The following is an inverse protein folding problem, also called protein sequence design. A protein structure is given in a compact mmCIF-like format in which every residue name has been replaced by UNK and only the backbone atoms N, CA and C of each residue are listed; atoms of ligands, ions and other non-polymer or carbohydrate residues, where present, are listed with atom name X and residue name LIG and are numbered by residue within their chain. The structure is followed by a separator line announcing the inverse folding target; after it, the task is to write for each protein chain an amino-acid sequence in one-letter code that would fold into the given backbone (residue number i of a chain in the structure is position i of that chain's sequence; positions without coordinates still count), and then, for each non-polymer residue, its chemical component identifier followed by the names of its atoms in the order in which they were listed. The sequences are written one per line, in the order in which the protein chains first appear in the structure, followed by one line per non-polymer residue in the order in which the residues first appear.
data_IF_703258167827
#
_entry.id   IF_703258167827
#
_cell.length_a   1.000
_cell.length_b   1.000
_cell.length_c   1.000
_cell.angle_alpha   90.00
_cell.angle_beta   90.00
_cell.angle_gamma   90.00
#
_symmetry.space_group_name_H-M   'P 1'
#
loop_
_entity.id
_entity.type
_entity.pdbx_description
1 polymer ?
#
# COMPACT_ATOMS: atom_id res chain seq x y z
N UNK A 1 4.94 0.10 26.56
CA UNK A 1 4.81 -0.38 27.95
C UNK A 1 5.83 0.44 28.94
N UNK A 2 7.06 0.09 28.52
CA UNK A 2 8.08 0.04 29.60
C UNK A 2 8.74 1.30 29.53
N UNK A 3 8.74 1.60 28.32
CA UNK A 3 9.59 3.36 27.91
C UNK A 3 8.82 4.35 28.60
N UNK A 4 7.36 4.31 28.73
CA UNK A 4 6.74 5.06 29.39
C UNK A 4 6.75 5.04 31.16
N UNK A 5 6.87 3.58 31.20
CA UNK A 5 6.59 3.75 33.18
C UNK A 5 7.97 3.93 33.12
N UNK A 6 9.41 3.85 32.37
CA UNK A 6 10.86 4.04 32.72
C UNK A 6 11.04 5.55 32.79
N UNK A 7 10.27 6.47 31.90
CA UNK A 7 10.52 7.96 32.13
C UNK A 7 9.30 8.37 32.90
N UNK A 8 8.28 7.68 33.57
CA UNK A 8 7.83 8.44 34.36
C UNK A 8 8.33 8.59 35.58
N UNK A 9 9.31 7.32 35.70
CA UNK A 9 10.28 6.85 37.00
C UNK A 9 11.80 7.90 36.89
N UNK A 10 12.03 8.30 35.56
CA UNK A 10 12.99 9.51 35.86
C UNK A 10 13.19 10.69 36.44
N UNK A 11 14.25 11.24 37.00
CA UNK A 11 14.11 12.48 37.55
C UNK A 11 14.31 13.64 36.55
N UNK A 12 15.16 13.02 35.26
CA UNK A 12 15.72 14.25 34.40
C UNK A 12 15.78 13.37 33.43
N UNK A 13 14.75 13.73 32.15
CA UNK A 13 14.89 13.59 30.99
C UNK A 13 15.64 14.42 30.01
N UNK A 14 16.45 13.88 29.19
CA UNK A 14 17.21 15.05 28.23
C UNK A 14 17.03 14.43 26.90
N UNK A 15 16.33 15.46 26.22
CA UNK A 15 16.36 15.36 24.60
C UNK A 15 17.44 15.83 23.67
N UNK A 16 18.16 15.03 23.21
CA UNK A 16 19.01 15.07 22.20
C UNK A 16 19.05 15.63 20.22
N UNK A 17 18.98 16.41 19.94
CA UNK A 17 19.03 16.37 18.44
C UNK A 17 19.64 15.42 17.62
N UNK A 18 20.68 14.56 18.35
CA UNK A 18 21.85 13.61 17.94
C UNK A 18 21.01 12.46 17.39
N UNK A 19 20.68 12.01 15.96
CA UNK A 19 20.45 10.88 15.40
C UNK A 19 20.64 9.71 15.90
N UNK A 20 20.66 8.85 17.01
CA UNK A 20 21.53 7.78 17.53
C UNK A 20 20.61 6.30 17.06
N UNK A 21 20.01 6.44 16.20
CA UNK A 21 19.09 5.31 15.97
C UNK A 21 18.70 5.69 14.63
N UNK A 22 19.11 4.32 13.48
CA UNK A 22 18.89 4.15 12.23
C UNK A 22 17.41 3.42 12.10
N UNK A 23 16.45 3.45 11.90
CA UNK A 23 15.21 2.10 12.04
C UNK A 23 15.62 1.84 10.47
N UNK A 24 15.69 0.55 9.93
CA UNK A 24 15.39 -0.08 8.88
C UNK A 24 14.37 -0.61 8.34
N UNK A 25 14.31 -0.22 7.39
CA UNK A 25 12.53 -0.17 7.05
C UNK A 25 12.71 -2.15 6.49
N UNK A 26 11.81 -2.75 7.19
CA UNK A 26 12.33 -3.94 6.25
C UNK A 26 10.08 -4.70 6.26
N UNK A 27 10.24 -4.92 5.15
CA UNK A 27 8.77 -5.37 4.62
C UNK A 27 8.85 -6.44 5.27
N UNK A 28 8.82 -7.27 6.38
CA UNK A 28 8.58 -7.86 7.20
C UNK A 28 8.82 -7.68 8.80
N UNK A 29 8.38 -6.02 9.04
CA UNK A 29 8.56 -5.37 10.48
C UNK A 29 7.06 -5.78 10.63
N UNK A 30 6.87 -6.17 11.92
CA UNK A 30 5.29 -6.47 12.77
C UNK A 30 4.59 -5.19 12.04
N UNK A 31 5.24 -4.04 12.01
CA UNK A 31 4.21 -2.97 11.68
C UNK A 31 3.80 -2.80 10.29
N UNK A 32 4.28 -3.67 9.73
CA UNK A 32 3.75 -4.09 8.21
C UNK A 32 2.67 -5.22 7.78
N UNK A 33 2.96 -6.10 8.77
CA UNK A 33 1.92 -7.44 9.14
C UNK A 33 0.60 -7.26 9.45
N UNK A 34 -0.49 -7.62 8.88
CA UNK A 34 -1.82 -7.40 9.61
C UNK A 34 -1.68 -8.20 10.57
N UNK A 35 -2.25 -7.80 12.02
CA UNK A 35 -2.83 -7.92 13.25
C UNK A 35 -4.44 -8.38 13.63
N UNK A 36 -4.97 -9.83 13.32
CA UNK A 36 -5.86 -9.41 13.84
C UNK A 36 -6.95 -9.18 15.47
N UNK A 37 -5.48 -9.54 16.42
CA UNK A 37 -5.74 -8.68 17.61
C UNK A 37 -5.41 -7.11 17.53
N UNK A 38 -4.94 -6.34 16.86
CA UNK A 38 -4.36 -4.81 16.40
C UNK A 38 -5.67 -4.26 17.80
N UNK A 39 -6.37 -4.17 17.62
CA UNK A 39 -7.60 -3.21 18.17
C UNK A 39 -7.59 -4.00 19.84
N UNK A 40 -7.40 -5.05 20.41
CA UNK A 40 -7.80 -5.75 21.44
C UNK A 40 -5.77 -5.22 22.07
N UNK A 41 -4.72 -5.83 21.37
CA UNK A 41 -3.37 -5.16 21.62
C UNK A 41 -3.80 -3.14 22.08
N UNK A 42 -3.88 -2.47 21.01
CA UNK A 42 -3.89 -1.43 21.53
C UNK A 42 -5.09 -0.90 22.69
N UNK A 43 -5.93 -1.72 22.69
CA UNK A 43 -6.82 -1.04 23.87
C UNK A 43 -6.06 -1.35 25.38
N UNK A 44 -5.61 -2.53 25.22
CA UNK A 44 -4.99 -3.10 26.79
C UNK A 44 -3.64 -1.89 26.84
N UNK A 45 -2.76 -1.46 25.92
CA UNK A 45 -1.40 -0.54 26.11
C UNK A 45 -2.77 0.84 26.65
N UNK A 46 -3.34 1.38 25.38
CA UNK A 46 -3.89 2.03 26.02
C UNK A 46 -4.56 2.19 28.26
N UNK A 47 -5.13 1.25 28.47
CA UNK A 47 -6.02 0.79 29.60
C UNK A 47 -4.71 1.05 30.59
N UNK A 48 -3.70 0.18 30.33
CA UNK A 48 -2.27 0.48 31.22
C UNK A 48 -2.06 1.87 31.23
N UNK A 49 -1.73 2.30 30.11
CA UNK A 49 -1.06 3.69 30.08
C UNK A 49 -2.06 4.57 30.54
N UNK A 50 -3.46 4.80 30.65
CA UNK A 50 -4.59 5.38 31.51
C UNK A 50 -4.19 5.18 33.06
N UNK A 51 -4.08 4.14 33.30
CA UNK A 51 -3.77 3.83 34.63
C UNK A 51 -2.73 4.67 35.38
N UNK A 52 -1.43 4.38 34.66
CA UNK A 52 -0.29 4.89 35.45
C UNK A 52 -0.22 6.42 35.17
N UNK A 53 -1.51 6.86 34.01
CA UNK A 53 -1.14 8.77 34.23
C UNK A 53 -1.92 8.98 34.59
N UNK A 54 -2.64 8.85 34.84
CA UNK A 54 -3.75 9.19 35.92
C UNK A 54 -2.84 9.68 37.54
N UNK A 55 -2.39 8.12 37.86
CA UNK A 55 -1.63 8.66 38.97
C UNK A 55 -0.46 9.78 39.09
N UNK A 56 0.23 10.36 37.63
CA UNK A 56 0.94 11.38 37.41
C UNK A 56 0.73 12.44 37.48
N UNK A 57 1.70 13.40 38.63
CA UNK A 57 1.39 14.61 38.97
C UNK A 57 1.24 15.63 37.31
N UNK A 58 1.69 14.99 36.16
CA UNK A 58 1.11 15.19 34.98
C UNK A 58 0.06 15.18 34.20
N UNK A 59 -0.86 14.75 34.74
CA UNK A 59 -2.16 13.84 34.50
C UNK A 59 -2.62 14.59 33.64
N UNK A 60 -2.90 16.11 33.75
CA UNK A 60 -3.36 17.09 32.98
C UNK A 60 -2.87 17.03 31.48
N UNK A 61 -2.27 16.54 30.99
CA UNK A 61 -1.40 17.36 30.15
C UNK A 61 -0.93 15.56 29.22
N UNK A 62 -1.15 14.33 29.80
CA UNK A 62 -0.47 13.20 29.56
C UNK A 62 -2.09 12.81 29.14
N UNK A 63 -3.45 12.58 29.81
CA UNK A 63 -4.37 12.17 29.31
C UNK A 63 -5.00 12.46 28.38
N UNK A 64 -4.54 13.75 27.67
CA UNK A 64 -5.23 14.24 26.49
C UNK A 64 -4.38 13.75 25.44
N UNK A 65 -3.01 13.75 25.52
CA UNK A 65 -2.44 13.06 24.39
C UNK A 65 -2.39 11.26 24.06
N UNK A 66 -2.89 10.60 25.38
CA UNK A 66 -3.12 9.78 25.34
C UNK A 66 -4.49 9.31 24.90
N UNK A 67 -5.68 10.27 24.70
CA UNK A 67 -6.38 10.47 24.08
C UNK A 67 -6.62 10.44 22.48
N UNK A 68 -5.63 11.25 22.40
CA UNK A 68 -5.14 12.19 20.84
C UNK A 68 -4.65 10.64 19.93
N UNK A 69 -3.54 9.94 20.83
CA UNK A 69 -2.95 8.76 20.41
C UNK A 69 -3.78 7.45 20.51
N UNK A 70 -5.11 7.21 21.32
CA UNK A 70 -6.15 5.93 20.69
C UNK A 70 -6.52 6.36 19.46
N UNK A 71 -7.15 7.18 19.33
CA UNK A 71 -8.11 8.01 18.20
C UNK A 71 -7.04 7.75 17.08
N UNK A 72 -6.68 7.94 17.17
CA UNK A 72 -5.28 7.91 15.93
C UNK A 72 -5.53 6.57 15.64
N UNK A 73 -5.14 5.60 16.56
CA UNK A 73 -5.14 4.30 16.68
C UNK A 73 -6.03 3.29 15.81
N UNK A 74 -7.37 4.05 16.37
CA UNK A 74 -8.63 3.60 15.59
C UNK A 74 -8.65 3.98 14.34
N UNK A 75 -8.50 5.09 14.20
CA UNK A 75 -8.62 5.52 12.73
C UNK A 75 -7.95 4.72 11.57
N UNK A 76 -6.53 4.13 12.05
CA UNK A 76 -5.54 2.95 11.28
C UNK A 76 -6.45 1.86 11.59
N UNK A 77 -6.94 1.37 12.88
CA UNK A 77 -7.36 -0.26 13.06
C UNK A 77 -7.45 -0.76 11.67
N UNK A 78 -8.44 -0.70 11.16
CA UNK A 78 -9.29 -1.20 10.04
C UNK A 78 -8.20 -1.66 9.03
N UNK A 79 -7.33 -0.91 8.38
CA UNK A 79 -6.24 -1.14 7.52
C UNK A 79 -5.14 -1.99 8.16
N UNK A 80 -4.96 -2.27 9.54
CA UNK A 80 -4.24 -2.90 10.44
C UNK A 80 -4.54 -4.01 10.98
N UNK A 81 -5.67 -4.72 10.76
CA UNK A 81 -6.36 -5.28 11.06
C UNK A 81 -7.01 -5.91 9.63
N UNK A 82 -6.36 -5.78 8.22
CA UNK A 82 -7.21 -6.04 7.15
C UNK A 82 -8.58 -6.11 6.74
N UNK A 83 -9.29 -5.19 7.60
CA UNK A 83 -10.56 -4.43 7.65
C UNK A 83 -10.45 -3.65 7.01
N UNK A 84 -11.28 -3.65 5.80
CA UNK A 84 -11.51 -2.36 5.06
C UNK A 84 -10.43 -2.53 4.03
N UNK A 85 -10.23 -3.88 3.67
CA UNK A 85 -9.26 -4.10 2.44
C UNK A 85 -10.44 -3.68 0.80
N UNK A 86 -12.06 -2.90 1.13
CA UNK A 86 -12.29 -2.62 0.75
C UNK A 86 -12.14 -0.94 0.41
N UNK A 87 -11.73 -0.78 1.54
CA UNK A 87 -11.86 1.08 0.70
C UNK A 87 -10.71 1.27 -0.28
N UNK A 88 -10.97 1.50 -1.45
CA UNK A 88 -10.19 1.65 -2.71
C UNK A 88 -9.79 3.08 -2.45
N UNK A 89 -8.56 3.12 -2.28
CA UNK A 89 -7.70 4.56 -2.22
C UNK A 89 -7.49 5.29 -4.00
N UNK A 90 -7.10 4.19 -4.82
CA UNK A 90 -7.03 4.82 -6.32
C UNK A 90 -8.05 4.07 -6.95
N UNK A 91 -9.03 4.27 -8.06
CA UNK A 91 -9.62 4.31 -8.68
C UNK A 91 -9.01 4.01 -9.89
N UNK A 92 -9.95 2.63 -10.95
CA UNK A 92 -9.33 2.85 -12.19
C UNK A 92 -9.40 3.89 -13.20
N UNK A 93 -9.09 4.52 -13.60
CA UNK A 93 -9.09 5.65 -14.85
C UNK A 93 -9.72 4.78 -16.07
N UNK A 94 -11.36 5.32 -16.52
CA UNK A 94 -12.03 5.38 -17.95
C UNK A 94 -11.85 3.46 -17.78
N UNK A 95 -12.44 3.13 -17.10
CA UNK A 95 -13.06 1.67 -16.41
C UNK A 95 -14.03 0.99 -17.95
N UNK A 96 -14.90 2.00 -18.49
CA UNK A 96 -15.42 2.29 -19.40
C UNK A 96 -14.59 1.64 -20.83
N UNK A 97 -13.32 1.88 -20.81
CA UNK A 97 -12.48 1.36 -22.11
C UNK A 97 -11.52 0.11 -21.90
N UNK A 98 -11.82 -0.34 -20.67
CA UNK A 98 -11.15 -1.76 -19.94
C UNK A 98 -11.86 -3.26 -19.89
N UNK A 99 -13.75 -2.23 -20.29
CA UNK A 99 -14.60 -3.46 -19.77
C UNK A 99 -14.55 -4.10 -21.41
N UNK A 100 -14.88 -5.69 -20.70
CA UNK A 100 -14.17 -6.64 -21.82
C UNK A 100 -13.40 -7.25 -22.56
N UNK A 101 -12.48 -6.35 -22.37
CA UNK A 101 -10.85 -6.39 -22.93
C UNK A 101 -9.68 -7.02 -22.10
N UNK A 102 -8.99 -7.24 -22.91
CA UNK A 102 -7.21 -7.91 -22.22
C UNK A 102 -6.69 -7.44 -21.54
N UNK A 103 -6.16 -6.91 -20.12
CA UNK A 103 -5.58 -5.65 -19.81
C UNK A 103 -4.30 -6.46 -19.20
N UNK A 104 -3.23 -5.59 -19.52
CA UNK A 104 -2.22 -5.65 -18.46
C UNK A 104 -1.97 -4.80 -17.25
N UNK A 105 -2.08 -4.97 -16.16
CA UNK A 105 -1.82 -3.96 -15.17
C UNK A 105 -0.13 -3.96 -14.71
N UNK A 106 0.77 -2.92 -15.03
CA UNK A 106 1.56 -2.97 -14.83
C UNK A 106 1.92 -2.02 -13.20
N UNK A 107 2.56 -2.45 -12.10
CA UNK A 107 2.89 -2.30 -11.19
C UNK A 107 2.21 -2.77 -9.76
N UNK A 108 2.93 -3.69 -9.20
CA UNK A 108 2.95 -4.33 -7.74
C UNK A 108 2.49 -3.63 -6.46
N UNK A 109 2.73 -2.28 -6.51
CA UNK A 109 2.17 -1.54 -5.13
C UNK A 109 0.75 -1.50 -5.04
N UNK A 110 0.68 -0.11 -3.51
CA UNK A 110 -0.63 0.18 -3.34
C UNK A 110 -2.00 0.36 -4.71
N UNK A 111 -1.26 0.81 -5.42
CA UNK A 111 -2.45 1.46 -6.76
C UNK A 111 -2.80 0.05 -7.78
N UNK A 112 -1.39 -0.73 -7.76
CA UNK A 112 -1.79 -2.19 -8.35
C UNK A 112 -2.89 -3.41 -7.65
N UNK A 113 -2.82 -3.10 -6.10
CA UNK A 113 -3.61 -3.86 -5.58
C UNK A 113 -4.72 -3.15 -5.32
N UNK A 114 -5.36 -1.85 -5.62
CA UNK A 114 -6.64 -1.45 -5.57
C UNK A 114 -7.37 -1.65 -6.71
N UNK A 115 -6.22 -1.89 -8.12
CA UNK A 115 -6.84 -2.25 -8.97
C UNK A 115 -7.34 -3.65 -9.53
N UNK A 116 -6.43 -4.62 -9.14
CA UNK A 116 -6.60 -5.98 -9.16
C UNK A 116 -8.12 -5.86 -8.56
N UNK A 117 -8.10 -5.16 -7.01
CA UNK A 117 -9.11 -5.32 -6.47
C UNK A 117 -10.58 -5.19 -7.20
N UNK A 118 -10.78 -3.77 -7.66
CA UNK A 118 -11.40 -3.55 -8.58
C UNK A 118 -12.19 -4.14 -9.51
N UNK A 119 -10.70 -5.11 -10.76
CA UNK A 119 -10.83 -5.73 -12.07
C UNK A 119 -12.09 -7.14 -11.83
N UNK A 120 -11.63 -7.78 -9.67
CA UNK A 120 -12.03 -8.74 -9.49
C UNK A 120 -13.59 -8.57 -9.05
N UNK A 121 -13.52 -7.87 -8.21
CA UNK A 121 -14.72 -7.51 -8.12
C UNK A 121 -16.13 -6.81 -9.00
N UNK A 122 -16.01 -6.28 -9.83
CA UNK A 122 -16.43 -5.85 -10.67
C UNK A 122 -16.48 -6.15 -12.14
N UNK A 123 -15.68 -7.40 -12.42
CA UNK A 123 -15.53 -8.19 -13.30
C UNK A 123 -15.29 -7.51 -14.51
N UNK A 124 -14.47 -6.18 -14.23
CA UNK A 124 -14.26 -5.29 -15.25
C UNK A 124 -13.66 -5.86 -16.98
N UNK A 125 -12.71 -6.62 -16.68
CA UNK A 125 -12.33 -7.16 -18.48
C UNK A 125 -12.23 -8.51 -18.25
N UNK A 126 -11.98 -8.92 -19.57
CA UNK A 126 -12.16 -10.29 -19.94
C UNK A 126 -11.01 -11.11 -19.58
N UNK A 127 -9.71 -10.92 -19.42
CA UNK A 127 -8.47 -11.34 -18.61
C UNK A 127 -7.52 -10.50 -18.41
N UNK A 128 -6.57 -10.43 -17.57
CA UNK A 128 -5.71 -9.46 -16.85
C UNK A 128 -4.93 -10.43 -16.65
N UNK A 129 -3.69 -9.97 -16.66
CA UNK A 129 -2.05 -10.32 -16.65
C UNK A 129 -1.86 -8.80 -15.40
N UNK A 130 -1.13 -9.35 -14.48
CA UNK A 130 -0.45 -8.60 -13.12
C UNK A 130 1.01 -8.67 -13.41
N UNK A 131 1.70 -7.47 -13.40
CA UNK A 131 3.59 -7.37 -13.87
C UNK A 131 4.34 -6.56 -13.18
N UNK A 132 5.46 -6.93 -12.18
CA UNK A 132 5.84 -5.86 -11.75
C UNK A 132 7.71 -6.20 -11.97
N UNK A 133 8.93 -5.10 -12.04
CA UNK A 133 9.59 -5.39 -12.48
C UNK A 133 10.10 -6.00 -10.85
N UNK A 134 10.11 -6.24 -9.74
CA UNK A 134 9.87 -6.42 -8.48
C UNK A 134 9.56 -7.73 -8.54
N UNK A 135 8.88 -8.35 -9.12
CA UNK A 135 7.87 -9.26 -9.35
C UNK A 135 8.52 -10.53 -8.09
N UNK A 136 9.51 -11.19 -8.13
CA UNK A 136 10.13 -12.07 -7.44
C UNK A 136 9.86 -11.95 -6.16
N UNK A 137 9.88 -10.18 -5.55
CA UNK A 137 9.65 -10.53 -4.30
C UNK A 137 8.50 -10.22 -3.79
N UNK A 138 7.26 -10.00 -4.42
CA UNK A 138 5.97 -10.07 -4.61
C UNK A 138 5.10 -10.66 -4.08
N UNK A 139 4.41 -11.11 -2.90
CA UNK A 139 3.29 -12.22 -2.72
C UNK A 139 2.19 -11.79 -3.88
N UNK A 140 1.43 -13.00 -3.41
CA UNK A 140 -0.01 -13.35 -4.19
C UNK A 140 -0.71 -12.57 -3.09
N UNK A 141 -1.44 -11.67 -4.15
CA UNK A 141 -2.67 -11.09 -3.53
C UNK A 141 -3.92 -11.01 -4.29
N UNK A 142 -4.75 -11.76 -3.58
CA UNK A 142 -5.99 -11.85 -3.94
C UNK A 142 -6.57 -12.75 -4.79
N UNK A 143 -5.63 -13.95 -4.61
CA UNK A 143 -5.16 -14.94 -5.53
C UNK A 143 -4.77 -14.49 -6.87
N UNK A 144 -4.02 -13.64 -6.88
CA UNK A 144 -3.56 -13.17 -7.95
C UNK A 144 -1.79 -13.73 -8.22
N UNK A 145 -1.43 -13.72 -8.83
CA UNK A 145 0.41 -13.84 -8.89
C UNK A 145 0.57 -12.92 -9.42
N UNK A 146 1.87 -11.92 -8.99
CA UNK A 146 2.89 -10.73 -9.40
C UNK A 146 3.57 -11.33 -10.73
N UNK A 147 3.78 -11.42 -11.90
CA UNK A 147 4.01 -11.55 -12.98
C UNK A 147 5.59 -10.75 -13.31
N UNK A 148 6.33 -11.57 -13.86
CA UNK A 148 7.43 -10.66 -14.43
C UNK A 148 6.86 -9.34 -16.11
N UNK A 149 7.46 -8.37 -15.99
CA UNK A 149 6.82 -7.81 -17.56
C UNK A 149 7.20 -8.43 -18.35
N UNK A 150 8.06 -9.38 -18.64
CA UNK A 150 8.31 -10.24 -20.13
C UNK A 150 7.05 -10.88 -20.41
N UNK A 151 5.97 -10.95 -19.16
CA UNK A 151 5.07 -12.21 -19.56
C UNK A 151 4.00 -11.39 -20.44
N UNK A 152 4.06 -10.26 -20.70
CA UNK A 152 2.73 -9.04 -21.17
C UNK A 152 2.97 -9.61 -23.06
N UNK A 153 4.36 -9.90 -23.00
CA UNK A 153 4.53 -10.43 -24.54
C UNK A 153 3.85 -11.44 -25.17
N UNK A 154 3.29 -12.30 -24.09
CA UNK A 154 2.75 -13.64 -24.42
C UNK A 154 1.62 -13.91 -24.27
N UNK A 155 0.78 -12.81 -24.06
CA UNK A 155 -0.58 -12.29 -23.78
C UNK A 155 -1.19 -11.92 -24.87
N UNK A 156 -2.19 -11.91 -25.56
CA UNK A 156 -3.15 -11.15 -26.14
C UNK A 156 -3.53 -9.58 -25.90
N UNK A 157 -3.15 -8.42 -25.82
CA UNK A 157 -3.65 -7.73 -24.96
C UNK A 157 -3.79 -6.46 -25.24
N UNK A 158 -5.17 -5.97 -24.81
CA UNK A 158 -5.91 -4.63 -25.58
C UNK A 158 -5.29 -3.48 -25.09
N UNK A 159 -5.07 -3.38 -23.62
CA UNK A 159 -4.42 -2.17 -22.97
C UNK A 159 -3.36 -2.69 -21.85
N UNK A 160 -2.44 -1.86 -21.87
CA UNK A 160 -1.93 -1.61 -20.09
C UNK A 160 -1.81 -0.01 -19.11
N UNK A 161 -2.28 -0.64 -18.13
CA UNK A 161 -2.51 0.17 -16.84
C UNK A 161 -1.38 0.06 -16.18
N UNK A 162 -0.83 1.38 -16.24
CA UNK A 162 0.35 1.87 -15.16
C UNK A 162 -0.44 1.84 -13.76
N UNK A 163 0.16 1.33 -12.93
CA UNK A 163 -0.08 1.45 -11.51
C UNK A 163 0.06 1.86 -10.92
N UNK A 164 1.13 2.62 -11.20
CA UNK A 164 1.58 3.61 -10.00
C UNK A 164 0.93 4.87 -9.59
N UNK A 165 1.82 5.86 -8.65
CA UNK A 165 1.26 6.80 -7.83
C UNK A 165 2.58 7.74 -7.91
N UNK A 166 3.43 7.47 -8.39
CA UNK A 166 4.67 8.68 -8.95
C UNK A 166 4.72 9.28 -10.40
N UNK A 167 4.86 10.31 -10.90
CA UNK A 167 4.88 10.79 -12.03
C UNK A 167 6.14 10.44 -12.62
N UNK A 168 7.31 10.41 -11.95
CA UNK A 168 8.62 10.12 -12.65
C UNK A 168 8.48 8.88 -13.02
N UNK A 169 8.45 7.49 -12.36
CA UNK A 169 8.24 6.42 -12.10
C UNK A 169 7.29 5.94 -13.58
N UNK A 170 6.15 6.83 -13.62
CA UNK A 170 5.09 6.36 -14.29
C UNK A 170 5.66 6.61 -15.85
N UNK A 171 6.07 8.01 -15.96
CA UNK A 171 7.15 8.13 -17.38
C UNK A 171 7.99 7.30 -17.60
N UNK A 172 9.12 6.83 -16.70
CA UNK A 172 9.92 5.65 -17.07
C UNK A 172 9.67 4.18 -17.46
N UNK A 173 8.05 4.07 -16.81
CA UNK A 173 7.36 3.14 -17.06
C UNK A 173 7.17 3.37 -18.32
N UNK A 174 6.54 4.05 -18.77
CA UNK A 174 5.89 4.20 -20.13
C UNK A 174 6.55 4.52 -21.44
N UNK A 175 8.02 4.67 -21.12
CA UNK A 175 9.04 5.13 -22.23
C UNK A 175 9.67 3.49 -22.22
N UNK A 176 10.12 2.44 -21.41
CA UNK A 176 10.06 1.17 -21.19
C UNK A 176 9.36 0.26 -22.45
N UNK A 177 7.78 0.79 -21.78
CA UNK A 177 7.02 -0.11 -22.60
C UNK A 177 6.94 0.12 -23.72
N UNK A 178 6.76 1.72 -24.45
CA UNK A 178 7.33 1.86 -26.00
C UNK A 178 8.56 1.05 -26.42
N UNK A 179 9.40 1.52 -26.08
CA UNK A 179 10.34 0.85 -26.48
C UNK A 179 10.73 -0.70 -26.59
N UNK A 180 9.38 -1.79 -25.75
CA UNK A 180 9.54 -3.13 -25.95
C UNK A 180 8.60 -3.37 -26.93
N UNK A 181 7.47 -2.50 -27.09
CA UNK A 181 6.49 -2.19 -27.93
C UNK A 181 6.60 -2.19 -29.35
N UNK A 182 7.47 -0.76 -29.63
CA UNK A 182 8.59 -0.76 -30.94
C UNK A 182 9.17 -1.96 -31.82
N UNK A 183 10.12 -2.51 -30.40
CA UNK A 183 10.52 -3.36 -30.76
C UNK A 183 10.05 -4.88 -31.61
N UNK A 184 9.15 -4.87 -31.16
CA UNK A 184 7.77 -5.95 -31.27
C UNK A 184 6.78 -5.65 -32.20
N UNK A 185 7.09 -4.49 -32.59
CA UNK A 185 5.86 -3.74 -33.32
C UNK A 185 5.85 -4.54 -34.87
N UNK A 186 7.09 -5.32 -35.23
CA UNK A 186 7.63 -5.75 -36.87
C UNK A 186 6.27 -6.97 -36.77
N UNK A 187 5.88 -7.68 -35.49
CA UNK A 187 5.03 -8.77 -35.53
C UNK A 187 3.76 -8.63 -34.90
N UNK A 188 2.90 -7.38 -34.46
CA UNK A 188 1.97 -7.31 -34.04
C UNK A 188 1.19 -6.10 -34.56
N UNK A 189 0.06 -5.91 -35.09
CA UNK A 189 -0.43 -5.06 -35.80
C UNK A 189 -1.59 -5.02 -35.07
N UNK A 190 -1.34 -4.49 -33.75
CA UNK A 190 -2.14 -4.07 -32.49
C UNK A 190 -1.59 -2.85 -31.69
N UNK A 191 -2.85 -1.44 -31.83
CA UNK A 191 -2.42 -0.46 -31.13
C UNK A 191 -2.60 -0.68 -29.83
N UNK A 192 -1.27 -0.24 -29.08
CA UNK A 192 -1.07 -0.33 -27.80
C UNK A 192 -1.50 1.10 -26.90
N UNK A 193 -2.56 1.10 -26.50
CA UNK A 193 -3.21 1.94 -25.66
C UNK A 193 -2.78 1.45 -24.20
N UNK A 194 -1.80 2.82 -23.75
CA UNK A 194 -1.25 2.87 -22.73
C UNK A 194 -1.99 4.07 -21.83
N UNK A 195 -2.48 3.20 -20.78
CA UNK A 195 -3.27 4.24 -19.63
C UNK A 195 -2.52 4.60 -18.43
N UNK A 196 -3.00 6.09 -18.06
CA UNK A 196 -2.39 6.31 -16.86
C UNK A 196 -2.82 6.29 -15.75
N UNK A 197 -2.41 5.80 -14.72
CA UNK A 197 -3.29 5.46 -13.02
C UNK A 197 -3.39 6.35 -12.17
N UNK A 198 -2.51 7.51 -12.27
CA UNK A 198 -2.01 8.51 -11.71
C UNK A 198 -3.58 10.06 -11.69
N UNK A 199 -4.25 10.29 -12.46
CA UNK A 199 -4.68 11.16 -12.94
C UNK A 199 -6.43 11.25 -12.38
N UNK A 200 -6.43 11.96 -11.19
CA UNK A 200 -7.45 12.14 -9.95
C UNK A 200 -8.19 13.46 -10.95
N UNK A 201 -9.00 13.85 -11.73
CA UNK A 201 -9.99 14.90 -11.74
C UNK A 201 -10.95 14.99 -10.69
#
# INVERSE_FOLDING_TARGET
EFIYKYILNCKIVTITKYKGYFYRENNMSITHVIHDDFLISVNKLYLSLKKNFEKSQYREMLIPQLEKWINMHIKIAPQKMGIGINSIKFIIPCKALICNKNIVVYGAGNVGKDYIRQIQKEKLCNNYVWVDKGYALKEKWLGVNVQSPKEMLNFQLDYVIIAVNDEKLMNEIKEELLNIFDMHKQICNSLLNILNGGENE
#
